data_IF_916871111532
#
_entry.id   IF_916871111532
#
_cell.length_a   1.000
_cell.length_b   1.000
_cell.length_c   1.000
_cell.angle_alpha   90.00
_cell.angle_beta   90.00
_cell.angle_gamma   90.00
#
_symmetry.space_group_name_H-M   'P 1'
#
loop_
_entity.id
_entity.type
_entity.pdbx_description
1 polymer ?
#
# COMPACT_ATOMS: atom_id res chain seq x y z
N UNK A 1 19.58 14.72 1.32
CA UNK A 1 20.10 13.40 1.98
C UNK A 1 20.47 12.19 1.10
N UNK A 2 21.72 11.67 1.16
CA UNK A 2 21.78 10.46 -0.20
C UNK A 2 22.36 9.22 0.63
N UNK A 3 21.28 8.23 0.65
CA UNK A 3 21.48 7.01 0.79
C UNK A 3 22.30 6.09 -0.27
N UNK A 4 23.09 5.30 0.08
CA UNK A 4 24.08 4.51 -0.72
C UNK A 4 23.19 3.52 -1.48
N UNK A 5 21.74 2.55 -1.14
CA UNK A 5 21.00 1.89 -1.76
C UNK A 5 19.20 1.98 -0.83
N UNK A 6 18.71 1.08 -1.18
CA UNK A 6 17.71 0.42 -0.32
C UNK A 6 17.52 0.15 1.02
N UNK A 7 18.57 -0.63 1.27
CA UNK A 7 19.12 -1.25 2.49
C UNK A 7 19.66 -0.04 3.36
N UNK A 8 20.65 0.54 2.92
CA UNK A 8 20.75 1.99 3.72
C UNK A 8 20.04 2.56 4.25
N UNK A 9 18.87 3.27 3.19
CA UNK A 9 17.80 3.73 3.57
C UNK A 9 16.95 2.90 4.46
N UNK A 10 16.38 2.32 4.04
CA UNK A 10 16.19 0.83 5.53
C UNK A 10 16.68 1.24 6.85
N UNK A 11 17.84 0.42 6.73
CA UNK A 11 18.44 0.80 8.37
C UNK A 11 18.34 2.84 8.85
N UNK A 12 18.60 3.35 8.53
CA UNK A 12 18.52 5.14 8.44
C UNK A 12 17.26 5.45 9.33
N UNK A 13 16.31 4.25 8.14
CA UNK A 13 14.96 4.78 8.51
C UNK A 13 14.32 4.19 10.08
N UNK A 14 14.71 2.52 10.03
CA UNK A 14 14.32 2.19 11.05
C UNK A 14 14.93 2.49 12.39
N UNK A 15 16.84 3.10 12.50
CA UNK A 15 16.48 4.31 13.77
C UNK A 15 15.99 5.30 14.04
N UNK A 16 15.16 5.84 13.17
CA UNK A 16 14.10 6.86 13.78
C UNK A 16 12.99 6.11 13.97
N UNK A 17 12.67 4.73 13.46
CA UNK A 17 11.45 4.14 14.33
C UNK A 17 11.12 3.43 15.15
N UNK A 18 12.50 3.08 16.06
CA UNK A 18 12.92 2.18 17.11
C UNK A 18 11.74 2.55 18.30
N UNK A 19 11.00 3.86 18.92
CA UNK A 19 10.34 3.79 19.29
C UNK A 19 8.83 3.04 19.25
N UNK A 20 8.75 2.83 18.62
CA UNK A 20 7.72 1.16 17.96
C UNK A 20 8.19 -0.16 17.94
N UNK A 21 9.41 -0.43 18.30
CA UNK A 21 9.90 -1.90 19.00
C UNK A 21 8.91 -2.31 20.19
N UNK A 22 8.72 -3.35 20.15
CA UNK A 22 8.09 -4.03 21.10
C UNK A 22 6.59 -3.95 21.11
N UNK A 23 5.78 -2.99 20.28
CA UNK A 23 4.32 -2.36 19.76
C UNK A 23 4.13 -3.76 18.68
N UNK A 24 2.42 -3.80 18.94
CA UNK A 24 1.35 -5.04 17.72
C UNK A 24 2.09 -3.87 16.49
N UNK A 25 2.84 -4.14 15.95
CA UNK A 25 3.46 -3.77 14.35
C UNK A 25 3.32 -4.45 13.62
N UNK A 26 2.46 -4.24 12.17
CA UNK A 26 3.25 -5.03 11.07
C UNK A 26 3.46 -3.50 10.21
N UNK A 27 4.68 -4.32 9.51
CA UNK A 27 5.29 -3.88 8.19
C UNK A 27 4.97 -3.97 6.60
N UNK A 28 4.66 -3.32 6.03
CA UNK A 28 4.02 -3.36 4.73
C UNK A 28 4.93 -2.88 3.59
N UNK A 29 5.88 -3.36 2.63
CA UNK A 29 6.45 -2.85 1.69
C UNK A 29 5.82 -2.70 0.75
N UNK A 30 5.82 -1.16 -0.07
CA UNK A 30 4.98 -1.46 -1.42
C UNK A 30 5.77 -1.88 -2.42
N UNK A 31 5.20 -2.67 -3.23
CA UNK A 31 6.33 -3.36 -4.45
C UNK A 31 6.41 -2.34 -5.53
N UNK A 32 7.95 -1.91 -5.88
CA UNK A 32 8.91 -2.97 -5.29
C UNK A 32 10.00 -2.62 -4.71
N UNK A 33 9.92 -1.15 -4.88
CA UNK A 33 11.28 -0.35 -4.31
C UNK A 33 10.64 -0.28 -2.79
N UNK A 34 9.75 -0.41 -2.58
CA UNK A 34 9.79 -0.46 -0.75
C UNK A 34 9.89 -1.51 -0.09
N UNK A 35 9.90 -2.60 -0.72
CA UNK A 35 10.33 -3.61 -0.49
C UNK A 35 11.74 -3.83 0.41
N UNK A 36 12.75 -3.87 -0.02
CA UNK A 36 14.41 -3.77 0.73
C UNK A 36 14.06 -2.81 1.45
N UNK A 37 13.52 -1.71 1.31
CA UNK A 37 13.38 -0.64 2.64
C UNK A 37 12.94 -0.84 3.95
N UNK A 38 11.53 -1.93 3.38
CA UNK A 38 10.66 -2.43 4.85
C UNK A 38 11.41 -4.12 5.04
N UNK A 39 12.26 -4.24 4.65
CA UNK A 39 12.99 -5.74 5.40
C UNK A 39 13.71 -4.91 6.75
N UNK A 40 14.14 -4.20 5.75
CA UNK A 40 14.98 -3.49 7.61
C UNK A 40 14.63 -2.90 8.04
N UNK A 41 13.55 -2.43 7.98
CA UNK A 41 12.31 -1.38 9.36
C UNK A 41 11.84 -3.08 9.91
N UNK A 42 11.33 -3.80 9.62
CA UNK A 42 10.87 -5.28 10.27
C UNK A 42 11.90 -5.86 10.62
N UNK A 43 12.91 -6.10 10.55
CA UNK A 43 13.72 -6.44 11.02
C UNK A 43 14.53 -6.21 12.11
N UNK A 44 14.84 -4.41 11.92
CA UNK A 44 14.98 -3.73 13.34
C UNK A 44 13.96 -3.71 14.12
N UNK A 45 12.70 -3.38 14.38
CA UNK A 45 11.63 -3.77 14.77
C UNK A 45 11.22 -4.97 15.49
N UNK A 46 11.90 -6.19 15.04
CA UNK A 46 11.46 -7.37 15.45
C UNK A 46 9.50 -7.52 14.98
N UNK A 47 9.66 -7.21 13.66
CA UNK A 47 7.91 -6.85 13.39
C UNK A 47 7.69 -8.05 11.75
N UNK A 48 6.28 -8.53 12.16
CA UNK A 48 5.93 -8.96 10.67
C UNK A 48 6.07 -8.15 9.68
N UNK A 49 6.90 -8.80 8.69
CA UNK A 49 6.69 -8.03 6.90
C UNK A 49 6.10 -9.17 6.24
N UNK A 50 5.17 -7.96 5.40
CA UNK A 50 4.75 -8.63 4.28
C UNK A 50 4.90 -7.47 3.13
N UNK A 51 4.06 -7.69 1.81
CA UNK A 51 3.57 -6.68 0.77
C UNK A 51 2.37 -5.83 0.85
N UNK A 52 1.96 -4.64 0.31
CA UNK A 52 0.93 -4.23 0.32
C UNK A 52 0.87 -4.22 -1.17
N UNK A 53 -0.18 -4.58 -1.83
CA UNK A 53 -0.79 -5.03 -2.87
C UNK A 53 -1.73 -3.81 -3.23
N UNK A 54 -1.71 -3.00 -4.10
CA UNK A 54 -2.77 -1.99 -4.59
C UNK A 54 -2.71 -1.28 -6.13
N UNK A 55 -4.01 -1.23 -6.55
CA UNK A 55 -3.97 -0.55 -7.54
C UNK A 55 -4.94 0.99 -7.43
N UNK A 56 -4.59 1.87 -7.98
CA UNK A 56 -5.29 3.41 -7.98
C UNK A 56 -6.36 2.85 -8.39
N UNK A 57 -7.82 3.44 -8.92
CA UNK A 57 -8.43 3.87 -9.73
C UNK A 57 -8.37 4.66 -10.25
N UNK A 58 -8.04 5.32 -11.42
CA UNK A 58 -7.90 6.56 -11.83
C UNK A 58 -8.98 6.75 -13.14
N UNK A 59 -9.31 8.20 -12.78
CA UNK A 59 -10.94 9.29 -13.71
C UNK A 59 -10.02 8.70 -15.09
N UNK A 60 -11.02 8.42 -16.21
CA UNK A 60 -11.23 7.89 -17.24
C UNK A 60 -10.27 8.77 -17.95
N UNK A 61 -10.69 10.06 -18.04
CA UNK A 61 -10.25 10.90 -18.85
C UNK A 61 -8.68 11.91 -18.20
N UNK A 62 -8.56 11.41 -16.54
CA UNK A 62 -7.59 11.94 -15.49
C UNK A 62 -6.83 11.00 -15.56
N UNK A 63 -5.72 9.79 -15.50
CA UNK A 63 -5.94 8.70 -14.79
C UNK A 63 -4.80 9.27 -13.66
N UNK A 64 -4.22 10.42 -13.52
CA UNK A 64 -3.57 10.91 -12.36
C UNK A 64 -4.24 10.95 -11.05
N UNK A 65 -5.39 11.35 -11.04
CA UNK A 65 -6.72 11.52 -10.25
C UNK A 65 -7.40 10.08 -9.93
N UNK A 66 -6.94 10.10 -8.67
CA UNK A 66 -7.93 9.07 -8.04
C UNK A 66 -9.01 9.11 -8.03
N UNK A 67 -10.16 8.26 -8.69
CA UNK A 67 -11.49 7.76 -8.00
C UNK A 67 -11.58 7.03 -6.91
N UNK A 68 -10.46 5.92 -6.70
CA UNK A 68 -10.44 4.97 -5.65
C UNK A 68 -9.39 3.95 -5.81
N UNK A 69 -9.25 3.01 -5.06
CA UNK A 69 -8.23 2.31 -4.56
C UNK A 69 -8.71 0.59 -5.12
N UNK A 70 -7.97 -0.27 -5.14
CA UNK A 70 -8.08 -1.91 -4.64
C UNK A 70 -7.21 -2.23 -4.27
N UNK A 71 -7.62 -3.39 -3.63
CA UNK A 71 -5.94 -3.99 -2.65
C UNK A 71 -6.31 -5.13 -2.65
N UNK A 72 -5.59 -6.29 -2.08
CA UNK A 72 -5.65 -7.78 -1.68
C UNK A 72 -6.79 -8.16 -1.21
N UNK A 73 -7.52 -9.42 -1.31
CA UNK A 73 -8.93 -10.12 -0.69
C UNK A 73 -10.30 -8.70 -0.54
N UNK A 74 -10.19 -8.96 -1.78
CA UNK A 74 -11.42 -7.70 -2.72
C UNK A 74 -11.36 -6.36 -2.10
N UNK A 75 -10.64 -5.88 -1.49
CA UNK A 75 -10.76 -4.64 -0.53
C UNK A 75 -11.31 -3.15 -1.93
N UNK A 76 -12.02 -2.63 -1.53
CA UNK A 76 -12.21 -1.62 -3.02
C UNK A 76 -12.64 -0.59 -1.93
N UNK A 77 -11.76 0.46 -2.24
CA UNK A 77 -12.57 1.62 -1.67
C UNK A 77 -12.66 3.01 -2.92
N UNK A 78 -13.73 3.83 -2.38
CA UNK A 78 -13.94 4.83 -3.58
C UNK A 78 -13.91 6.00 -2.85
N UNK A 79 -13.73 7.02 -3.62
CA UNK A 79 -14.14 8.82 -3.27
C UNK A 79 -15.01 8.72 -4.42
N UNK A 80 -15.98 9.00 -3.46
CA UNK A 80 -17.64 9.57 -4.28
C UNK A 80 -17.84 10.84 -4.65
N UNK A 81 -16.70 12.09 -3.90
CA UNK A 81 -16.87 13.33 -4.12
C UNK A 81 -16.46 13.56 -6.00
N UNK A 82 -15.09 12.50 -5.99
CA UNK A 82 -14.25 12.41 -6.93
C UNK A 82 -15.01 11.93 -7.99
N UNK A 83 -15.72 10.59 -7.57
CA UNK A 83 -16.72 10.13 -8.97
C UNK A 83 -17.43 10.72 -9.56
N UNK A 84 -18.34 11.48 -8.26
CA UNK A 84 -19.32 13.00 -8.66
C UNK A 84 -18.87 14.26 -9.50
N UNK A 85 -17.90 14.30 -9.05
CA UNK A 85 -17.21 15.56 -9.74
C UNK A 85 -16.54 15.63 -11.22
N UNK A 86 -16.12 14.11 -11.43
CA UNK A 86 -15.81 13.93 -12.89
C UNK A 86 -16.91 13.31 -13.74
N UNK A 87 -17.93 13.04 -12.95
CA UNK A 87 -19.41 12.32 -14.02
C UNK A 87 -19.08 10.82 -14.59
N UNK A 88 -18.18 10.06 -13.50
CA UNK A 88 -17.84 8.85 -13.62
C UNK A 88 -19.08 7.88 -13.83
N UNK A 89 -19.55 7.54 -14.45
CA UNK A 89 -20.86 6.31 -14.56
C UNK A 89 -20.40 5.18 -14.37
N UNK A 90 -20.92 4.18 -13.67
CA UNK A 90 -20.80 2.87 -13.20
C UNK A 90 -20.40 2.65 -14.23
N UNK A 91 -21.00 2.07 -15.60
CA UNK A 91 -20.21 1.43 -16.27
C UNK A 91 -18.48 1.88 -16.98
N UNK A 92 -17.99 3.01 -16.66
CA UNK A 92 -17.11 3.69 -16.84
C UNK A 92 -16.24 3.25 -15.31
N UNK A 93 -16.57 3.12 -14.36
CA UNK A 93 -16.10 2.25 -13.16
C UNK A 93 -15.86 0.98 -13.40
N UNK A 94 -16.76 0.15 -13.36
CA UNK A 94 -16.56 -1.22 -14.03
C UNK A 94 -15.42 -1.17 -14.97
N UNK A 95 -15.17 -0.88 -15.65
CA UNK A 95 -14.35 -1.26 -16.76
C UNK A 95 -12.90 -0.73 -15.92
N UNK A 96 -12.82 0.55 -15.61
CA UNK A 96 -11.45 0.72 -14.54
C UNK A 96 -11.31 -0.44 -13.66
N UNK A 97 -12.42 -0.67 -13.17
CA UNK A 97 -12.08 -2.03 -11.85
C UNK A 97 -11.50 -3.36 -12.63
N UNK A 98 -12.13 -3.63 -13.57
CA UNK A 98 -11.89 -4.87 -13.86
C UNK A 98 -10.27 -4.85 -14.67
N UNK A 99 -9.61 -3.66 -15.38
CA UNK A 99 -8.60 -3.81 -15.68
C UNK A 99 -7.74 -3.64 -14.62
N UNK A 100 -8.21 -3.17 -13.22
CA UNK A 100 -6.75 -2.71 -12.77
C UNK A 100 -6.95 -3.94 -11.85
N UNK A 101 -7.91 -4.32 -11.64
CA UNK A 101 -8.15 -5.96 -10.86
C UNK A 101 -7.25 -7.35 -11.55
N UNK A 102 -7.53 -6.95 -12.79
CA UNK A 102 -6.50 -8.12 -13.48
C UNK A 102 -4.93 -7.83 -13.03
N UNK A 103 -4.96 -6.73 -13.54
CA UNK A 103 -3.57 -6.43 -12.91
C UNK A 103 -2.79 -6.34 -11.19
N UNK A 104 -4.10 -6.49 -10.56
CA UNK A 104 -3.51 -6.29 -8.91
C UNK A 104 -3.59 -8.20 -9.01
N UNK A 105 -4.19 -9.11 -9.58
CA UNK A 105 -4.24 -10.18 -9.57
C UNK A 105 -3.15 -11.11 -9.86
N UNK A 106 -2.75 -10.48 -10.95
CA UNK A 106 -1.14 -11.16 -11.69
C UNK A 106 -0.19 -10.84 -10.62
N UNK A 107 -0.08 -9.60 -10.64
CA UNK A 107 1.13 -9.04 -9.39
C UNK A 107 0.65 -10.30 -7.77
N UNK A 108 -0.25 -10.11 -7.38
CA UNK A 108 -0.77 -11.24 -6.34
C UNK A 108 0.13 -12.93 -6.77
N UNK A 109 -0.18 -13.07 -7.26
CA UNK A 109 0.13 -14.30 -8.09
C UNK A 109 1.67 -14.64 -8.08
N UNK A 110 2.16 -13.20 -8.66
CA UNK A 110 3.87 -13.34 -9.20
C UNK A 110 4.14 -12.92 -7.28
N UNK A 111 4.44 -12.19 -6.55
CA UNK A 111 4.80 -11.70 -5.51
C UNK A 111 4.52 -12.30 -4.45
N UNK A 112 3.27 -12.89 -4.09
CA UNK A 112 2.78 -13.26 -2.98
C UNK A 112 2.69 -14.73 -3.39
N UNK A 113 1.67 -15.64 -4.23
CA UNK A 113 2.17 -17.00 -4.56
C UNK A 113 1.22 -17.59 -4.03
N UNK A 114 1.29 -18.55 -3.13
CA UNK A 114 0.53 -19.10 -2.24
C UNK A 114 0.18 -18.66 -0.70
N UNK A 115 1.13 -17.51 -0.36
CA UNK A 115 1.66 -16.89 0.96
C UNK A 115 0.15 -16.49 1.55
N UNK A 116 -0.31 -16.54 2.21
CA UNK A 116 -1.30 -15.63 3.63
C UNK A 116 -0.83 -14.91 3.72
N UNK A 117 -1.71 -13.38 3.42
CA UNK A 117 -1.44 -11.92 3.87
C UNK A 117 -1.27 -12.06 5.78
N UNK A 118 -0.62 -11.11 6.07
CA UNK A 118 -0.61 -10.92 7.51
C UNK A 118 -1.62 -10.05 7.72
N UNK A 119 -2.45 -10.36 8.76
CA UNK A 119 -3.51 -10.46 9.41
C UNK A 119 -3.71 -8.28 10.41
N UNK A 120 -4.11 -7.60 9.62
CA UNK A 120 -3.80 -6.11 10.08
C UNK A 120 -5.36 -5.43 10.88
N UNK A 121 -5.87 -6.34 11.26
CA UNK A 121 -7.27 -6.32 11.95
C UNK A 121 -6.79 -5.46 13.83
N UNK A 122 -6.85 -4.41 13.72
CA UNK A 122 -6.74 -3.99 15.21
C UNK A 122 -5.00 -3.57 15.45
N UNK A 123 -3.99 -3.69 14.54
CA UNK A 123 -2.66 -3.48 14.86
C UNK A 123 -2.36 -1.91 14.46
N UNK A 124 -1.11 -1.84 14.66
CA UNK A 124 -0.63 -0.75 13.84
C UNK A 124 0.05 -1.16 12.82
N UNK A 125 0.05 -0.55 11.70
CA UNK A 125 0.63 -0.82 10.39
C UNK A 125 1.09 0.41 9.99
N UNK A 126 2.64 0.03 9.58
CA UNK A 126 3.98 0.84 8.89
C UNK A 126 3.52 0.63 7.38
N UNK A 127 3.28 1.39 6.48
CA UNK A 127 3.57 1.54 5.07
C UNK A 127 4.64 1.96 4.59
N UNK A 128 5.95 1.32 3.74
CA UNK A 128 7.11 1.72 3.59
C UNK A 128 7.45 1.57 2.25
N UNK A 129 7.71 2.87 1.69
CA UNK A 129 8.31 2.88 0.05
C UNK A 129 9.44 3.51 -0.11
N UNK A 130 9.93 3.48 -0.89
CA UNK A 130 11.68 3.88 -1.59
C UNK A 130 11.69 5.25 -1.95
N UNK A 131 10.48 5.68 -1.95
CA UNK A 131 10.33 7.51 -2.42
C UNK A 131 8.98 7.37 -2.65
N UNK A 132 8.39 8.76 -2.33
CA UNK A 132 7.17 9.36 -2.58
C UNK A 132 7.26 10.70 -3.68
N UNK A 133 6.93 10.20 -4.94
CA UNK A 133 7.21 11.04 -6.26
C UNK A 133 5.80 12.06 -6.15
N UNK A 134 4.15 11.22 -5.92
CA UNK A 134 2.96 12.29 -5.79
C UNK A 134 2.45 11.52 -4.74
N UNK A 135 3.00 10.93 -4.17
CA UNK A 135 2.08 10.20 -2.62
C UNK A 135 0.85 9.06 -3.13
N UNK A 136 0.50 9.07 -4.26
CA UNK A 136 -0.76 8.66 -4.47
C UNK A 136 -1.00 6.77 -4.72
N UNK A 137 0.26 6.18 -4.67
CA UNK A 137 0.46 4.63 -4.51
C UNK A 137 0.23 4.65 -3.25
N UNK A 138 1.19 5.39 -1.91
CA UNK A 138 1.24 5.12 -0.47
C UNK A 138 -0.45 5.76 -0.28
N UNK A 139 -1.50 6.72 -0.75
CA UNK A 139 -2.45 7.39 -0.08
C UNK A 139 -3.46 6.17 -0.10
N UNK A 140 -3.05 5.59 -1.55
CA UNK A 140 -4.29 4.46 -1.86
C UNK A 140 -3.99 3.08 -1.02
N UNK A 141 -2.71 2.91 -0.75
CA UNK A 141 -2.32 1.84 0.62
C UNK A 141 -2.68 1.86 1.48
N UNK A 142 -2.62 3.29 2.37
CA UNK A 142 -3.41 3.39 3.77
C UNK A 142 -4.34 3.51 3.51
N UNK A 143 -5.46 3.84 2.36
CA UNK A 143 -7.00 3.29 2.39
C UNK A 143 -7.25 1.93 2.23
N UNK A 144 -6.66 1.07 1.62
CA UNK A 144 -6.90 -0.04 1.81
C UNK A 144 -6.48 -0.95 2.87
N UNK A 145 -5.14 -0.62 3.85
CA UNK A 145 -4.99 -0.85 5.65
C UNK A 145 -5.93 -0.46 6.07
N UNK A 146 -6.51 0.73 5.69
CA UNK A 146 -7.86 1.06 6.89
C UNK A 146 -8.78 0.06 6.55
N UNK A 147 -9.18 -0.06 5.44
CA UNK A 147 -10.26 -0.65 5.42
C UNK A 147 -10.19 -1.89 5.64
N UNK A 148 -9.18 -2.67 5.71
CA UNK A 148 -8.39 -4.60 6.36
C UNK A 148 -8.50 -4.12 8.07
N UNK A 149 -8.98 -3.05 8.79
CA UNK A 149 -8.93 -3.01 10.24
C UNK A 149 -7.85 -2.26 10.62
N UNK A 150 -6.81 -1.79 9.74
CA UNK A 150 -5.84 -1.24 10.91
C UNK A 150 -6.35 -0.24 12.05
N UNK A 151 -5.54 -0.27 12.99
CA UNK A 151 -6.32 1.01 13.97
C UNK A 151 -5.29 1.93 13.94
N UNK A 152 -3.79 1.72 13.45
CA UNK A 152 -2.65 3.10 13.30
C UNK A 152 -2.25 2.75 11.80
N UNK A 153 -2.17 3.70 11.33
CA UNK A 153 -1.31 3.60 9.99
C UNK A 153 -0.39 4.67 10.23
N UNK A 154 0.86 4.30 9.79
CA UNK A 154 2.39 5.37 9.85
C UNK A 154 2.50 4.75 8.50
N UNK A 155 3.24 6.11 7.92
CA UNK A 155 3.54 6.14 6.24
C UNK A 155 4.77 7.14 6.39
#
# INVERSE_FOLDING_TARGET
MVFNDRSDAGRRLAARLGHLKGQDVVVLGLPRGGVPVAVEVADALDAPLDICLVRKLGVPHRPEVAMGAIGEGGVRVLNEQVLHEAGVDARALAAAEERELAELEQRARRYRGSRTPVPLEGRTVLVVDDGLATGATALAACRVVRARGAARIVL
#
